data_IF_237247613011
#
_entry.id   IF_237247613011
#
_cell.length_a   1.000
_cell.length_b   1.000
_cell.length_c   1.000
_cell.angle_alpha   90.00
_cell.angle_beta   90.00
_cell.angle_gamma   90.00
#
_symmetry.space_group_name_H-M   'P 1'
#
loop_
_entity.id
_entity.type
_entity.pdbx_description
1 polymer ?
#
# COMPACT_ATOMS: atom_id res chain seq x y z
N UNK A 1 -32.69 12.44 25.44
CA UNK A 1 -32.16 12.57 24.19
C UNK A 1 -30.61 12.40 24.45
N UNK A 2 -30.18 10.98 24.11
CA UNK A 2 -29.19 10.62 24.18
C UNK A 2 -27.84 10.73 23.10
N UNK A 3 -27.25 11.64 24.04
CA UNK A 3 -26.16 12.12 22.51
C UNK A 3 -25.20 11.26 22.53
N UNK A 4 -25.27 10.22 21.40
CA UNK A 4 -24.29 9.16 20.82
C UNK A 4 -23.17 9.92 20.76
N UNK A 5 -22.08 10.00 21.40
CA UNK A 5 -20.83 10.40 21.08
C UNK A 5 -20.04 10.16 19.64
N UNK A 6 -19.34 10.73 18.59
CA UNK A 6 -18.76 10.77 17.51
C UNK A 6 -17.86 9.23 17.65
N UNK A 7 -18.13 8.08 17.04
CA UNK A 7 -17.25 7.27 16.77
C UNK A 7 -15.84 7.27 16.27
N UNK A 8 -15.01 7.73 17.47
CA UNK A 8 -13.34 7.75 17.21
C UNK A 8 -12.88 6.80 16.46
N UNK A 9 -12.95 6.41 14.99
CA UNK A 9 -12.54 5.77 13.84
C UNK A 9 -11.12 5.59 14.60
N UNK A 10 -10.67 4.25 15.48
CA UNK A 10 -9.48 3.70 15.48
C UNK A 10 -9.58 2.62 14.77
N UNK A 11 -8.77 2.95 13.77
CA UNK A 11 -8.61 1.51 12.84
C UNK A 11 -8.63 0.11 13.48
N UNK A 12 -9.42 -0.81 13.01
CA UNK A 12 -9.67 -1.66 13.73
C UNK A 12 -8.25 -2.46 13.57
N UNK A 13 -7.47 -3.40 14.24
CA UNK A 13 -6.52 -4.43 13.67
C UNK A 13 -6.57 -5.74 12.53
N UNK A 14 -7.45 -5.68 12.46
CA UNK A 14 -8.26 -6.33 10.94
C UNK A 14 -8.07 -5.63 9.36
N UNK A 15 -8.51 -4.57 9.85
CA UNK A 15 -8.54 -3.40 8.76
C UNK A 15 -6.72 -3.07 8.63
N UNK A 16 -5.62 -3.11 9.67
CA UNK A 16 -4.25 -2.48 9.53
C UNK A 16 -4.10 -3.81 8.81
N UNK A 17 -4.34 -4.69 9.27
CA UNK A 17 -4.19 -6.48 8.24
C UNK A 17 -4.48 -6.32 6.69
N UNK A 18 -5.39 -6.15 6.75
CA UNK A 18 -5.93 -5.93 5.29
C UNK A 18 -5.16 -4.91 4.28
N UNK A 19 -5.00 -3.23 4.84
CA UNK A 19 -4.02 -2.47 4.11
C UNK A 19 -2.91 -2.94 4.12
N UNK A 20 -2.46 -3.46 5.24
CA UNK A 20 -0.33 -3.84 4.75
C UNK A 20 -0.64 -5.34 3.72
N UNK A 21 -1.75 -5.91 3.23
CA UNK A 21 -1.75 -6.74 2.70
C UNK A 21 -1.76 -6.13 1.15
N UNK A 22 -3.00 -5.28 0.91
CA UNK A 22 -3.40 -4.25 -0.10
C UNK A 22 -2.15 -3.52 -0.59
N UNK A 23 -0.85 -2.92 0.37
CA UNK A 23 -0.05 -2.34 0.00
C UNK A 23 0.62 -3.21 -0.72
N UNK A 24 1.38 -4.54 -1.09
CA UNK A 24 1.86 -5.57 -1.87
C UNK A 24 1.02 -6.06 -2.88
N UNK A 25 -0.32 -6.51 -2.97
CA UNK A 25 -0.77 -6.74 -3.75
C UNK A 25 -1.57 -6.18 -4.44
N UNK A 26 -1.39 -4.61 -4.73
CA UNK A 26 -1.94 -4.21 -5.73
C UNK A 26 -0.37 -3.96 -6.56
N UNK A 27 0.40 -4.31 -6.50
CA UNK A 27 1.62 -4.38 -7.19
C UNK A 27 1.09 -5.72 -8.86
N UNK A 28 0.15 -5.83 -7.76
CA UNK A 28 -0.54 -7.34 -9.16
C UNK A 28 -0.98 -6.46 -10.39
N UNK A 29 -1.49 -5.28 -10.41
CA UNK A 29 -2.16 -4.41 -11.10
C UNK A 29 -1.30 -4.09 -12.45
N UNK A 30 -0.20 -3.75 -12.05
CA UNK A 30 1.20 -4.13 -12.91
C UNK A 30 1.19 -5.43 -14.00
N UNK A 31 0.55 -6.35 -13.75
CA UNK A 31 -0.11 -7.42 -15.28
C UNK A 31 -1.01 -6.75 -15.71
N UNK A 32 -2.00 -6.03 -15.99
CA UNK A 32 -3.18 -5.53 -15.86
C UNK A 32 -2.69 -4.16 -16.95
N UNK A 33 -1.85 -3.23 -16.24
CA UNK A 33 -1.33 -1.99 -16.71
C UNK A 33 -0.04 -2.23 -17.03
N UNK A 34 0.70 -2.30 -17.53
CA UNK A 34 1.93 -2.21 -17.70
C UNK A 34 2.86 -1.00 -17.03
N UNK A 35 3.90 -1.27 -16.14
CA UNK A 35 4.90 -0.65 -15.69
C UNK A 35 4.42 0.79 -14.45
N UNK A 36 4.07 1.42 -15.23
CA UNK A 36 2.74 1.97 -14.40
C UNK A 36 1.79 1.46 -13.18
N UNK A 37 1.39 0.20 -13.70
CA UNK A 37 0.66 -0.57 -12.82
C UNK A 37 1.41 -0.91 -11.18
N UNK A 38 2.75 -1.39 -12.05
CA UNK A 38 3.52 -2.05 -10.74
C UNK A 38 4.13 -1.26 -9.35
N UNK A 39 4.28 -0.08 -9.93
CA UNK A 39 4.83 0.96 -8.90
C UNK A 39 3.62 1.88 -8.30
N UNK A 40 3.09 2.66 -9.62
CA UNK A 40 2.39 3.06 -9.14
C UNK A 40 0.33 2.94 -8.08
N UNK A 41 0.69 1.63 -8.60
CA UNK A 41 -0.41 1.18 -7.38
C UNK A 41 -0.05 0.93 -6.02
N UNK A 42 1.25 0.49 -5.97
CA UNK A 42 1.29 0.21 -4.51
C UNK A 42 1.51 1.77 -3.97
N UNK A 43 2.34 2.62 -4.70
CA UNK A 43 2.03 4.08 -4.15
C UNK A 43 0.95 4.62 -4.25
N UNK A 44 0.53 4.50 -5.05
CA UNK A 44 -1.02 5.19 -3.96
C UNK A 44 -1.75 4.53 -3.19
N UNK A 45 -2.00 2.80 -3.27
CA UNK A 45 -2.36 2.27 -1.93
C UNK A 45 -1.86 3.00 -0.67
N UNK A 46 -0.47 3.07 -0.11
CA UNK A 46 0.56 3.46 0.50
C UNK A 46 0.09 5.00 0.85
N UNK A 47 -0.14 5.86 -0.40
CA UNK A 47 -0.24 7.08 0.00
C UNK A 47 -1.97 7.34 0.78
N UNK A 48 -2.37 6.89 0.38
CA UNK A 48 -4.37 6.91 0.85
C UNK A 48 -3.93 6.36 1.81
N UNK A 49 -3.30 5.60 2.38
CA UNK A 49 -3.47 4.66 3.72
C UNK A 49 -2.15 5.03 5.02
N UNK A 50 -1.07 5.48 4.57
CA UNK A 50 -0.27 5.92 5.43
C UNK A 50 -0.12 6.88 6.83
N UNK A 51 -1.73 7.62 6.89
CA UNK A 51 -2.14 7.95 7.97
C UNK A 51 -3.13 7.52 8.88
N UNK A 52 -3.31 6.19 8.19
CA UNK A 52 -4.43 5.82 8.99
C UNK A 52 -3.77 4.73 10.25
N UNK A 53 -2.48 4.53 10.24
CA UNK A 53 -1.41 3.72 11.44
C UNK A 53 -0.19 3.71 10.99
N UNK A 54 0.56 3.58 11.79
CA UNK A 54 2.57 3.66 11.74
C UNK A 54 2.36 2.11 10.99
N UNK A 55 1.96 1.12 11.15
CA UNK A 55 2.30 -0.12 10.92
C UNK A 55 2.14 -0.31 8.99
N UNK A 56 0.61 0.37 8.62
CA UNK A 56 0.62 0.66 7.90
C UNK A 56 1.54 1.21 6.70
N UNK A 57 1.62 2.42 7.58
CA UNK A 57 3.13 3.04 6.49
C UNK A 57 4.38 2.84 6.37
N UNK A 58 4.54 1.13 7.77
CA UNK A 58 5.90 1.01 7.89
C UNK A 58 5.76 -0.39 6.24
N UNK A 59 4.55 -1.18 6.30
CA UNK A 59 4.62 -2.20 5.11
C UNK A 59 4.29 -1.36 3.68
N UNK A 60 3.52 -0.01 3.62
CA UNK A 60 3.39 0.76 2.62
C UNK A 60 5.07 1.08 1.62
N UNK A 61 6.13 1.67 2.50
CA UNK A 61 7.36 1.88 2.19
C UNK A 61 7.63 0.60 1.74
N UNK A 62 7.83 -0.63 2.53
CA UNK A 62 8.85 -1.83 2.10
C UNK A 62 8.32 -1.99 0.89
N UNK A 63 6.77 -2.19 0.78
CA UNK A 63 6.17 -2.74 -0.57
C UNK A 63 6.87 -1.71 -2.25
N UNK A 64 6.88 0.00 -1.61
CA UNK A 64 6.91 0.63 -2.32
C UNK A 64 8.50 0.00 -2.91
N UNK A 65 9.58 0.22 -1.68
CA UNK A 65 10.75 -0.07 -1.88
C UNK A 65 11.18 -1.35 -2.27
N UNK A 66 10.51 -2.24 -2.77
CA UNK A 66 10.55 -3.69 -3.06
C UNK A 66 10.41 -3.65 -4.59
N UNK A 67 8.98 -2.98 -4.65
CA UNK A 67 8.99 -2.50 -6.68
C UNK A 67 10.13 -1.94 -7.04
N UNK A 68 10.35 -0.31 -6.55
CA UNK A 68 11.44 -0.08 -6.94
C UNK A 68 13.09 -0.50 -6.94
N UNK A 69 13.63 -1.93 -6.17
CA UNK A 69 14.49 -2.71 -6.17
C UNK A 69 14.34 -3.67 -7.81
N UNK A 70 13.04 -3.99 -7.76
CA UNK A 70 12.77 -4.81 -8.91
C UNK A 70 12.45 -4.55 -10.34
N UNK A 71 12.39 -2.89 -10.41
CA UNK A 71 12.16 -2.20 -11.01
C UNK A 71 14.37 -1.86 -11.10
N UNK A 72 14.84 -1.58 -10.70
CA UNK A 72 15.95 -1.37 -10.91
C UNK A 72 16.88 -2.74 -11.11
N UNK A 73 16.43 -3.74 -10.89
CA UNK A 73 16.98 -5.42 -11.44
C UNK A 73 16.59 -5.45 -12.58
N UNK A 74 15.12 -4.99 -13.11
CA UNK A 74 14.38 -5.50 -14.52
C UNK A 74 15.03 -4.60 -15.43
N UNK A 75 15.67 -3.25 -15.09
CA UNK A 75 16.41 -2.31 -15.60
C UNK A 75 18.13 -2.97 -16.18
N UNK A 76 18.73 -3.17 -14.84
CA UNK A 76 19.90 -3.96 -15.04
C UNK A 76 19.98 -5.15 -15.89
N UNK A 77 19.05 -6.15 -15.63
CA UNK A 77 18.69 -7.45 -16.59
C UNK A 77 18.41 -7.13 -17.71
N UNK A 78 18.22 -6.49 -18.05
CA UNK A 78 17.37 -5.90 -19.73
C UNK A 78 16.28 -6.42 -20.23
N UNK A 79 15.77 -6.58 -18.88
CA UNK A 79 14.01 -7.15 -19.00
C UNK A 79 13.21 -6.01 -19.18
#
# INVERSE_FOLDING_TARGET
METTPPSSTSSSSADVRTWNVLCHASALLGFFFPWAGHILAPLIVWLVKRGDSPEIDAYGKESVNFQLSMLIYSIISGI
#
